data_IF_203456571099
#
_entry.id   IF_203456571099
#
_cell.length_a   1.000
_cell.length_b   1.000
_cell.length_c   1.000
_cell.angle_alpha   90.00
_cell.angle_beta   90.00
_cell.angle_gamma   90.00
#
_symmetry.space_group_name_H-M   'P 1'
#
loop_
_entity.id
_entity.type
_entity.pdbx_description
1 polymer ?
#
# COMPACT_ATOMS: atom_id res chain seq x y z
N UNK A 1 2.39 14.93 18.91
CA UNK A 1 2.59 13.48 19.72
C UNK A 1 2.77 13.84 21.70
N UNK A 2 2.43 12.77 22.39
CA UNK A 2 2.14 13.76 23.87
C UNK A 2 3.68 13.86 24.37
N UNK A 3 3.48 15.02 25.22
CA UNK A 3 4.98 15.27 25.53
C UNK A 3 5.98 14.84 26.44
N UNK A 4 5.38 13.52 26.89
CA UNK A 4 6.21 12.16 27.68
C UNK A 4 7.13 11.43 26.00
N UNK A 5 6.69 11.71 25.29
CA UNK A 5 7.62 11.13 23.91
C UNK A 5 8.71 12.09 23.50
N UNK A 6 8.84 13.50 24.12
CA UNK A 6 9.56 14.60 23.25
C UNK A 6 11.02 14.07 23.04
N UNK A 7 11.25 13.90 24.67
CA UNK A 7 12.67 13.57 24.26
C UNK A 7 12.96 12.20 23.07
N UNK A 8 12.17 11.30 23.19
CA UNK A 8 12.54 10.18 22.35
C UNK A 8 12.85 10.42 20.98
N UNK A 9 11.25 11.55 20.45
CA UNK A 9 11.42 11.47 18.98
C UNK A 9 12.73 12.90 18.90
N UNK A 10 13.36 13.54 19.53
CA UNK A 10 14.03 14.47 19.42
C UNK A 10 15.27 13.49 19.43
N UNK A 11 15.77 12.72 20.01
CA UNK A 11 16.67 11.92 19.64
C UNK A 11 16.83 10.94 18.45
N UNK A 12 15.68 10.30 18.13
CA UNK A 12 15.05 9.83 16.37
C UNK A 12 14.94 10.97 15.33
N UNK A 13 14.64 11.83 15.77
CA UNK A 13 14.85 12.99 14.64
C UNK A 13 16.92 13.51 14.32
N UNK A 14 17.47 13.41 15.58
CA UNK A 14 18.40 13.73 14.83
C UNK A 14 19.56 12.68 14.97
N UNK A 15 19.33 11.38 15.22
CA UNK A 15 20.33 10.21 15.03
C UNK A 15 21.01 10.24 16.36
N UNK A 16 20.37 10.12 17.65
CA UNK A 16 21.48 10.33 18.97
C UNK A 16 20.74 8.93 19.34
N UNK A 17 21.57 7.94 19.10
CA UNK A 17 21.32 6.69 19.57
C UNK A 17 21.59 6.43 21.21
N UNK A 18 22.82 7.10 21.60
CA UNK A 18 22.75 7.07 22.70
C UNK A 18 21.77 7.79 24.20
N UNK A 19 21.15 8.93 23.44
CA UNK A 19 19.94 9.41 23.73
C UNK A 19 19.08 8.91 23.86
N UNK A 20 18.58 8.18 22.83
CA UNK A 20 17.43 6.94 22.57
C UNK A 20 17.41 6.43 23.84
N UNK A 21 18.96 5.22 23.79
CA UNK A 21 19.04 4.52 24.55
C UNK A 21 18.71 5.12 25.98
N UNK A 22 19.41 6.26 26.58
CA UNK A 22 19.48 6.56 27.75
C UNK A 22 17.42 7.12 28.32
N UNK A 23 16.83 7.54 27.34
CA UNK A 23 15.54 8.22 27.50
C UNK A 23 14.82 6.38 27.67
N UNK A 24 14.92 5.72 26.94
CA UNK A 24 14.07 3.79 26.87
C UNK A 24 14.37 3.24 28.14
N UNK A 25 15.67 3.64 28.43
CA UNK A 25 16.57 2.78 29.64
C UNK A 25 15.49 3.18 31.03
N UNK A 26 15.73 4.74 30.90
CA UNK A 26 14.71 5.36 32.26
C UNK A 26 13.09 5.41 32.15
N UNK A 27 12.73 5.09 31.01
CA UNK A 27 11.34 4.80 30.84
C UNK A 27 11.22 3.72 30.07
N UNK A 28 10.79 1.83 29.23
CA UNK A 28 10.94 1.29 28.61
C UNK A 28 9.34 1.04 28.52
N UNK A 29 8.20 2.16 29.40
CA UNK A 29 6.76 1.98 28.58
C UNK A 29 7.02 3.16 27.57
N UNK A 30 7.87 3.33 27.46
CA UNK A 30 7.64 4.56 25.70
C UNK A 30 7.75 4.08 24.55
N UNK A 31 8.79 2.71 24.98
CA UNK A 31 8.91 1.47 23.44
C UNK A 31 7.18 0.61 22.95
N UNK A 32 6.76 0.65 24.34
CA UNK A 32 5.55 0.19 24.29
C UNK A 32 3.91 1.11 24.19
N UNK A 33 4.23 2.31 24.44
CA UNK A 33 2.86 3.24 24.58
C UNK A 33 2.68 3.58 23.14
N UNK A 34 1.43 3.94 23.11
CA UNK A 34 0.88 4.66 21.98
C UNK A 34 0.45 6.42 22.18
N UNK A 35 0.75 7.03 21.22
CA UNK A 35 0.33 8.67 21.23
C UNK A 35 -0.83 8.79 20.82
N UNK A 36 -1.40 10.04 20.71
CA UNK A 36 -2.60 10.37 20.30
C UNK A 36 -2.16 11.07 18.59
N UNK A 37 -0.88 10.59 17.86
CA UNK A 37 -1.37 10.82 16.60
C UNK A 37 -1.23 9.83 15.57
N UNK A 38 -1.40 9.99 14.15
CA UNK A 38 -1.71 9.08 13.50
C UNK A 38 -0.21 7.73 13.05
N UNK A 39 0.77 8.18 13.90
CA UNK A 39 1.87 7.22 14.57
C UNK A 39 2.28 7.27 15.16
N UNK A 40 1.58 6.09 16.14
CA UNK A 40 1.33 6.01 17.82
C UNK A 40 2.27 5.40 18.38
N UNK A 41 3.17 4.90 17.95
CA UNK A 41 4.26 4.33 18.64
C UNK A 41 5.85 4.75 18.24
N UNK A 42 7.21 5.10 18.99
CA UNK A 42 7.92 5.63 18.81
C UNK A 42 8.54 4.60 17.50
N UNK A 43 8.55 3.66 17.27
CA UNK A 43 9.09 2.49 16.25
C UNK A 43 8.07 2.89 14.97
N UNK A 44 7.15 2.79 14.97
CA UNK A 44 6.31 3.89 13.83
C UNK A 44 7.04 5.01 13.17
N UNK A 45 7.09 6.19 14.56
CA UNK A 45 7.99 7.18 13.57
C UNK A 45 9.36 7.12 13.40
N UNK A 46 9.95 6.53 13.92
CA UNK A 46 11.46 6.27 13.26
C UNK A 46 11.19 5.68 12.05
N UNK A 47 10.33 4.48 11.55
CA UNK A 47 10.52 4.16 10.14
C UNK A 47 9.66 4.91 9.61
N UNK A 48 9.23 5.76 9.89
CA UNK A 48 8.35 6.95 8.89
C UNK A 48 8.69 8.18 8.75
N UNK A 49 9.49 8.89 10.17
CA UNK A 49 9.83 10.36 9.45
C UNK A 49 11.42 10.05 9.91
N UNK A 50 12.02 9.17 9.70
CA UNK A 50 13.65 9.17 10.14
C UNK A 50 14.27 8.35 9.45
N UNK A 51 13.17 7.69 7.88
CA UNK A 51 14.24 6.37 7.27
C UNK A 51 15.29 6.48 6.71
N UNK A 52 16.07 8.22 6.25
CA UNK A 52 17.11 8.19 6.03
C UNK A 52 18.14 8.69 6.78
N UNK A 53 17.63 8.34 7.70
CA UNK A 53 19.05 7.85 9.35
C UNK A 53 19.64 6.82 9.65
N UNK A 54 21.24 7.03 9.13
CA UNK A 54 21.89 6.08 9.22
C UNK A 54 21.87 5.00 10.23
N UNK A 55 21.34 5.89 11.62
CA UNK A 55 21.34 4.93 12.82
C UNK A 55 20.04 4.36 12.99
N UNK A 56 19.15 4.13 11.71
CA UNK A 56 17.79 3.42 12.13
C UNK A 56 18.12 2.56 12.74
N UNK A 57 18.50 1.88 11.99
CA UNK A 57 17.97 -0.24 12.58
C UNK A 57 18.96 -0.31 13.85
N UNK A 58 20.13 0.24 14.34
CA UNK A 58 20.04 0.23 15.49
C UNK A 58 19.16 0.73 16.74
N UNK A 59 19.05 2.60 16.40
CA UNK A 59 17.80 2.69 17.15
C UNK A 59 16.27 1.74 17.24
N UNK A 60 16.32 1.04 16.14
CA UNK A 60 14.96 0.20 16.07
C UNK A 60 15.11 -1.16 16.79
N UNK A 61 16.41 -1.29 17.26
CA UNK A 61 16.77 -2.52 18.00
C UNK A 61 16.54 -2.16 19.73
N UNK A 62 17.07 -0.75 19.49
CA UNK A 62 16.67 -0.19 21.11
C UNK A 62 15.30 -0.75 21.52
N UNK A 63 14.54 0.53 20.43
CA UNK A 63 12.99 -0.12 20.86
C UNK A 63 12.33 -1.66 20.76
N UNK A 64 12.90 -2.42 19.97
CA UNK A 64 12.36 -3.54 19.79
C UNK A 64 12.79 -4.22 21.16
N UNK A 65 14.21 -3.94 21.66
CA UNK A 65 14.80 -4.80 22.83
C UNK A 65 13.99 -4.44 24.42
N UNK A 66 13.43 -3.12 24.21
CA UNK A 66 12.66 -2.54 25.03
C UNK A 66 10.74 -2.59 25.03
N UNK A 67 10.82 -3.91 23.87
CA UNK A 67 9.28 -4.71 23.68
C UNK A 67 7.95 -3.84 22.85
N UNK A 68 8.72 -2.91 22.76
CA UNK A 68 8.03 -2.17 20.85
C UNK A 68 7.54 -3.30 20.45
N UNK A 69 6.32 -3.54 19.84
CA UNK A 69 5.32 -3.81 18.61
C UNK A 69 5.57 -4.11 17.22
N UNK A 70 6.61 -4.89 16.85
CA UNK A 70 6.70 -5.39 15.66
C UNK A 70 6.06 -5.34 14.66
N UNK A 71 4.68 -5.15 14.32
CA UNK A 71 3.57 -5.80 13.25
C UNK A 71 3.53 -4.56 13.11
N UNK A 72 2.97 -3.43 13.69
CA UNK A 72 2.28 -2.36 13.36
C UNK A 72 3.21 -1.23 12.66
N UNK A 73 4.84 -1.40 12.80
CA UNK A 73 5.76 -0.48 11.93
C UNK A 73 5.65 -1.16 10.73
N UNK A 74 5.65 -2.29 10.40
CA UNK A 74 6.01 -3.44 9.36
C UNK A 74 5.52 -2.90 7.80
N UNK A 75 3.93 -2.38 8.04
CA UNK A 75 3.21 -1.86 7.68
C UNK A 75 3.67 -0.32 6.79
N UNK A 76 4.48 0.46 7.32
CA UNK A 76 4.94 1.81 7.91
C UNK A 76 6.13 1.28 7.11
N UNK A 77 7.05 -0.01 7.25
CA UNK A 77 8.12 -0.23 6.13
C UNK A 77 7.66 -0.65 4.71
N UNK A 78 6.07 -1.25 4.45
CA UNK A 78 6.09 -1.65 3.15
C UNK A 78 5.64 0.24 2.50
N UNK A 79 4.49 0.52 3.27
CA UNK A 79 4.28 2.31 2.55
C UNK A 79 5.40 3.08 1.94
N UNK A 80 6.60 2.74 2.73
CA UNK A 80 7.91 3.83 2.36
C UNK A 80 8.84 2.67 1.55
N UNK A 81 8.95 1.45 1.33
CA UNK A 81 10.00 1.15 0.76
C UNK A 81 11.42 0.70 1.31
N UNK A 82 10.74 0.59 2.64
CA UNK A 82 12.11 0.20 3.64
C UNK A 82 12.04 -1.28 3.70
N UNK A 83 13.06 -1.17 3.05
CA UNK A 83 13.10 -2.53 2.92
C UNK A 83 14.06 -3.69 4.50
N UNK A 84 15.32 -2.38 4.35
CA UNK A 84 16.15 -3.15 6.02
C UNK A 84 15.36 -2.87 7.72
N UNK A 85 14.47 -2.29 7.68
CA UNK A 85 13.43 -2.09 8.77
C UNK A 85 12.62 -3.42 8.53
N UNK A 86 11.95 -3.29 7.39
CA UNK A 86 11.05 -4.53 7.01
C UNK A 86 11.75 -5.71 7.61
N UNK A 87 13.06 -6.20 6.34
CA UNK A 87 13.59 -7.46 7.43
C UNK A 87 14.18 -7.71 8.76
N UNK A 88 14.55 -6.63 9.01
CA UNK A 88 14.77 -6.60 10.84
C UNK A 88 13.45 -7.40 11.77
N UNK A 89 11.94 -6.31 11.11
CA UNK A 89 10.70 -6.45 11.98
C UNK A 89 10.29 -8.06 11.56
N UNK A 90 10.82 -9.07 10.05
CA UNK A 90 10.31 -10.21 10.46
C UNK A 90 11.09 -10.64 10.70
N UNK A 91 12.58 -10.06 11.05
CA UNK A 91 13.53 -11.23 11.60
C UNK A 91 13.38 -11.27 13.50
N UNK A 92 12.44 -10.09 13.81
CA UNK A 92 12.32 -9.84 15.25
C UNK A 92 11.06 -10.81 15.30
N UNK A 93 10.00 -11.32 14.70
CA UNK A 93 8.88 -12.17 15.15
C UNK A 93 7.65 -11.33 14.23
N UNK A 94 7.83 -10.41 13.35
CA UNK A 94 6.51 -9.65 12.76
C UNK A 94 5.91 -10.59 11.86
N UNK A 95 4.58 -10.83 11.76
CA UNK A 95 3.74 -11.54 10.70
C UNK A 95 4.13 -11.47 9.66
N UNK A 96 4.56 -12.32 8.64
CA UNK A 96 4.38 -11.77 7.21
C UNK A 96 2.93 -11.67 6.05
N UNK A 97 2.51 -11.97 6.57
CA UNK A 97 1.01 -11.62 6.10
C UNK A 97 0.24 -10.56 7.06
N UNK A 98 0.70 -9.90 8.03
CA UNK A 98 -0.29 -9.66 8.73
C UNK A 98 -0.93 -9.97 10.13
N UNK A 99 -1.83 -9.19 10.49
CA UNK A 99 -2.50 -9.56 11.66
C UNK A 99 -4.16 -9.24 11.55
N UNK A 100 -4.18 -8.64 9.87
CA UNK A 100 -5.85 -7.82 9.80
C UNK A 100 -6.26 -8.35 8.70
N UNK A 101 -7.25 -8.07 7.95
CA UNK A 101 -7.94 -7.84 6.61
C UNK A 101 -6.82 -7.90 5.18
N UNK A 102 -5.68 -6.65 5.66
CA UNK A 102 -4.91 -5.89 4.30
C UNK A 102 -3.30 -6.58 4.75
N UNK A 103 -2.95 -7.47 3.52
CA UNK A 103 -1.84 -7.96 4.07
C UNK A 103 -0.43 -7.11 4.05
N UNK A 104 0.49 -7.37 4.31
CA UNK A 104 1.54 -6.56 3.96
C UNK A 104 2.20 -6.65 2.61
N UNK A 105 2.07 -7.28 1.78
CA UNK A 105 2.03 -7.44 0.16
C UNK A 105 1.38 -7.00 -0.61
N UNK A 106 -0.04 -6.81 0.16
CA UNK A 106 -1.28 -5.60 -0.66
C UNK A 106 -0.79 -4.21 0.02
N UNK A 107 -0.25 -3.55 0.83
CA UNK A 107 0.50 -2.19 1.68
C UNK A 107 1.47 -2.35 0.62
N UNK A 108 2.48 -3.31 0.03
CA UNK A 108 3.52 -2.67 -0.26
C UNK A 108 3.19 -3.03 -1.98
N UNK A 109 2.83 -3.62 -2.43
CA UNK A 109 2.19 -3.33 -3.87
C UNK A 109 1.41 -2.21 -4.05
N UNK A 110 0.25 -1.64 -3.32
CA UNK A 110 -0.29 -0.98 -3.02
C UNK A 110 0.16 0.95 -3.55
N UNK A 111 1.78 0.58 -2.71
CA UNK A 111 2.30 2.01 -3.14
C UNK A 111 3.67 1.61 -3.54
N UNK A 112 3.40 0.75 -4.82
CA UNK A 112 4.79 0.78 -5.13
C UNK A 112 5.85 0.34 -4.48
N UNK A 113 6.00 -0.35 -3.73
CA UNK A 113 7.35 -0.84 -2.91
C UNK A 113 7.67 -2.07 -3.26
N UNK A 114 8.86 -2.03 -4.55
CA UNK A 114 9.46 -2.96 -4.92
C UNK A 114 10.01 -3.95 -3.95
N UNK A 115 11.30 -3.04 -3.58
CA UNK A 115 12.22 -3.94 -2.64
C UNK A 115 11.38 -4.88 -1.47
N UNK A 116 10.49 -4.30 -0.89
CA UNK A 116 10.18 -5.09 0.18
C UNK A 116 8.46 -5.74 -0.31
N UNK A 117 8.17 -5.81 -1.53
CA UNK A 117 7.41 -6.80 -2.31
C UNK A 117 8.60 -8.27 -2.69
N UNK A 118 9.87 -7.88 -3.34
CA UNK A 118 10.84 -8.63 -2.88
C UNK A 118 11.49 -9.58 -1.97
N UNK A 119 11.34 -8.81 -0.83
CA UNK A 119 11.57 -9.31 0.38
C UNK A 119 10.53 -10.36 1.07
N UNK A 120 8.92 -9.54 0.73
CA UNK A 120 7.98 -10.26 0.89
C UNK A 120 7.86 -11.81 0.66
N UNK A 121 7.69 -11.68 -1.03
CA UNK A 121 8.33 -12.64 -1.36
C UNK A 121 9.42 -13.96 -1.21
N UNK A 122 10.47 -13.40 -0.67
CA UNK A 122 11.57 -13.96 -0.65
C UNK A 122 11.29 -14.89 0.61
N UNK A 123 10.80 -14.25 1.52
CA UNK A 123 10.15 -14.83 2.89
C UNK A 123 9.08 -15.54 2.87
N UNK A 124 8.30 -15.75 2.29
CA UNK A 124 7.36 -16.49 1.92
C UNK A 124 5.65 -16.11 2.01
N UNK A 125 5.65 -14.74 1.79
CA UNK A 125 4.35 -13.99 1.88
C UNK A 125 3.40 -14.55 1.12
N UNK A 126 2.07 -15.04 1.45
CA UNK A 126 0.86 -15.49 0.77
C UNK A 126 0.20 -14.81 -0.29
N UNK A 127 0.32 -15.38 -1.42
CA UNK A 127 -0.81 -14.49 -2.56
C UNK A 127 -1.95 -15.41 -2.49
N UNK A 128 -2.32 -14.67 -1.49
CA UNK A 128 -4.30 -15.44 -1.03
C UNK A 128 -5.22 -15.10 -1.36
N UNK A 129 -5.36 -13.43 -2.88
CA UNK A 129 -6.64 -13.17 -3.29
C UNK A 129 -5.75 -12.88 -4.68
N UNK A 130 -7.12 -12.34 -5.63
CA UNK A 130 -6.77 -11.66 -6.90
C UNK A 130 -5.92 -10.67 -7.28
N UNK A 131 -6.15 -9.74 -6.43
CA UNK A 131 -5.39 -8.44 -6.27
C UNK A 131 -3.90 -8.73 -6.23
N UNK A 132 -3.93 -9.00 -5.53
CA UNK A 132 -2.33 -9.75 -4.97
C UNK A 132 -1.89 -10.06 -6.23
N UNK A 133 -2.53 -11.64 -6.80
CA UNK A 133 -2.20 -12.10 -7.76
C UNK A 133 -1.56 -11.21 -8.99
N UNK A 134 -2.58 -10.35 -9.29
CA UNK A 134 -2.42 -9.26 -10.65
C UNK A 134 -1.86 -8.37 -10.49
N UNK A 135 -1.11 -7.84 -9.15
CA UNK A 135 -0.38 -6.73 -9.19
C UNK A 135 0.78 -7.61 -9.04
N UNK A 136 1.15 -8.67 -8.75
CA UNK A 136 2.64 -9.47 -9.13
C UNK A 136 2.49 -10.40 -10.33
N UNK A 137 1.23 -10.18 -11.59
CA UNK A 137 1.56 -10.44 -12.71
C UNK A 137 1.45 -12.20 -12.35
N UNK A 138 1.06 -12.70 -11.67
CA UNK A 138 0.74 -14.27 -11.69
C UNK A 138 0.05 -14.45 -12.56
N UNK A 139 0.02 -14.52 -13.36
CA UNK A 139 -1.06 -15.16 -14.74
C UNK A 139 -1.85 -16.74 -14.57
N UNK A 140 -0.89 -17.40 -14.33
CA UNK A 140 -1.05 -19.15 -13.07
C UNK A 140 -2.03 -19.00 -12.02
N UNK A 141 -1.78 -18.10 -11.23
CA UNK A 141 -2.37 -18.11 -10.15
C UNK A 141 -4.13 -17.07 -10.83
N UNK A 142 -3.78 -15.97 -11.39
CA UNK A 142 -5.19 -15.63 -11.66
C UNK A 142 -6.33 -16.55 -11.45
N UNK A 143 -6.01 -17.86 -12.70
CA UNK A 143 -6.82 -18.31 -13.42
C UNK A 143 -7.93 -19.14 -12.53
N UNK A 144 -6.84 -19.23 -11.39
CA UNK A 144 -7.42 -20.16 -10.02
C UNK A 144 -8.36 -19.75 -9.05
N UNK A 145 -8.95 -18.25 -9.44
CA UNK A 145 -9.52 -17.26 -8.70
C UNK A 145 -11.12 -18.11 -9.45
N UNK A 146 -11.01 -18.11 -10.31
CA UNK A 146 -11.96 -18.50 -11.61
C UNK A 146 -12.69 -19.92 -11.52
N UNK A 147 -14.22 -20.30 -11.38
CA UNK A 147 -14.17 -21.33 -11.52
C UNK A 147 -14.57 -21.77 -13.34
N UNK A 148 -15.19 -22.91 -13.51
CA UNK A 148 -15.36 -23.39 -15.14
C UNK A 148 -16.32 -22.30 -15.53
N UNK A 149 -17.47 -22.04 -14.92
CA UNK A 149 -18.42 -21.15 -15.32
C UNK A 149 -18.06 -19.66 -15.82
N UNK A 150 -16.87 -19.59 -15.25
CA UNK A 150 -16.43 -18.09 -15.35
C UNK A 150 -16.48 -17.11 -14.01
N UNK A 151 -17.46 -17.77 -12.83
CA UNK A 151 -17.78 -16.91 -12.04
C UNK A 151 -16.73 -17.09 -10.59
N UNK A 152 -16.39 -16.07 -10.01
CA UNK A 152 -15.30 -15.51 -9.35
C UNK A 152 -15.26 -16.65 -7.83
N UNK A 153 -14.27 -17.68 -7.36
CA UNK A 153 -14.20 -17.87 -6.13
C UNK A 153 -14.47 -17.25 -4.84
N UNK A 154 -14.82 -17.68 -3.62
CA UNK A 154 -14.83 -16.99 -2.85
C UNK A 154 -13.00 -16.37 -2.79
N UNK A 155 -12.25 -17.04 -2.74
CA UNK A 155 -11.07 -16.80 -2.92
C UNK A 155 -10.21 -15.74 -3.60
N UNK A 156 -11.24 -15.34 -4.43
CA UNK A 156 -11.02 -13.90 -5.00
C UNK A 156 -11.01 -12.40 -4.89
N UNK A 157 -11.21 -13.08 -2.95
CA UNK A 157 -11.15 -11.81 -2.01
C UNK A 157 -12.22 -10.53 -2.21
N UNK A 158 -11.99 -10.17 -1.52
CA UNK A 158 -12.65 -8.30 -1.67
C UNK A 158 -12.20 -7.37 -1.68
N UNK A 159 -13.32 -6.67 -2.36
CA UNK A 159 -12.16 -5.08 -2.41
C UNK A 159 -11.87 -4.30 -0.33
N UNK A 160 -10.95 -4.31 -0.93
CA UNK A 160 -10.30 -3.32 1.04
C UNK A 160 -9.64 -2.45 0.56
N UNK A 161 -9.35 -1.52 1.36
CA UNK A 161 -8.72 -0.62 1.54
C UNK A 161 -7.01 -0.45 2.58
N UNK A 162 -5.63 -0.04 2.49
CA UNK A 162 -4.58 -0.07 3.21
C UNK A 162 -5.27 0.34 4.46
N UNK A 163 -5.91 0.74 5.15
CA UNK A 163 -6.45 1.31 6.49
C UNK A 163 -7.84 1.05 6.70
N UNK A 164 -8.48 -0.14 6.00
CA UNK A 164 -10.01 -0.76 5.83
C UNK A 164 -10.14 -1.26 7.37
N UNK A 165 -9.12 -2.65 7.53
CA UNK A 165 -9.17 -2.82 8.90
C UNK A 165 -10.67 -2.10 9.51
N UNK A 166 -11.53 -2.36 10.09
CA UNK A 166 -12.41 -1.66 11.41
C UNK A 166 -11.80 -1.86 12.49
N UNK A 167 -10.77 -2.57 12.80
CA UNK A 167 -10.48 -2.68 14.05
C UNK A 167 -9.02 -1.70 13.95
N UNK A 168 -8.65 -1.62 12.76
CA UNK A 168 -7.61 -0.39 12.87
C UNK A 168 -7.98 1.34 12.95
N UNK A 169 -9.43 1.08 12.16
CA UNK A 169 -9.84 2.34 12.53
C UNK A 169 -10.19 2.24 14.27
N UNK A 170 -10.45 1.92 14.74
CA UNK A 170 -11.51 1.75 16.08
C UNK A 170 -9.99 1.73 16.98
N UNK A 171 -9.13 1.31 16.40
CA UNK A 171 -7.36 1.23 17.28
C UNK A 171 -6.86 2.32 16.86
N UNK A 172 -7.07 3.12 15.60
CA UNK A 172 -6.67 4.38 15.41
C UNK A 172 -7.40 5.48 16.09
N UNK A 173 -6.19 6.83 16.37
CA UNK A 173 -6.51 8.01 17.08
C UNK A 173 -7.28 9.28 16.13
N UNK A 174 -7.84 9.08 15.16
CA UNK A 174 -8.73 9.52 14.24
C UNK A 174 -10.02 10.11 15.25
N UNK A 175 -10.65 10.80 15.19
CA UNK A 175 -11.68 11.21 16.02
C UNK A 175 -12.84 10.82 15.40
N UNK A 176 -13.84 11.29 15.87
CA UNK A 176 -15.19 10.06 15.71
C UNK A 176 -15.44 10.50 13.93
N UNK A 177 -15.33 11.85 13.54
CA UNK A 177 -16.28 12.09 12.27
C UNK A 177 -14.64 11.75 11.02
N UNK A 178 -13.84 11.72 11.79
CA UNK A 178 -12.42 11.40 10.85
C UNK A 178 -13.02 8.75 10.89
N UNK A 179 -12.95 8.67 11.69
CA UNK A 179 -13.73 7.31 11.54
C UNK A 179 -15.11 6.91 10.76
N UNK A 180 -16.40 8.03 11.40
CA UNK A 180 -17.16 7.86 10.67
C UNK A 180 -16.88 8.04 8.75
N UNK A 181 -15.92 8.75 8.32
CA UNK A 181 -16.15 9.43 7.26
C UNK A 181 -15.19 7.98 6.56
N UNK A 182 -13.85 7.54 7.15
CA UNK A 182 -13.53 5.90 6.71
C UNK A 182 -14.55 5.23 6.58
N UNK A 183 -15.08 4.84 7.52
CA UNK A 183 -15.96 3.52 7.34
C UNK A 183 -17.28 4.00 6.20
N UNK A 184 -17.54 5.44 6.17
CA UNK A 184 -18.41 5.67 4.96
C UNK A 184 -17.67 5.13 3.74
N UNK A 185 -16.63 5.66 3.55
CA UNK A 185 -15.74 5.51 2.36
C UNK A 185 -15.90 3.34 2.18
N UNK A 186 -15.51 2.48 3.42
CA UNK A 186 -15.63 1.44 2.87
C UNK A 186 -16.87 0.33 2.57
N UNK A 187 -17.95 1.08 2.93
CA UNK A 187 -19.75 0.64 2.89
C UNK A 187 -19.88 1.10 1.45
N UNK A 188 -19.23 1.76 0.79
CA UNK A 188 -19.38 2.95 -0.32
C UNK A 188 -18.45 1.59 -1.77
N UNK A 189 -17.93 0.56 -1.12
CA UNK A 189 -17.21 -0.36 -1.91
C UNK A 189 -18.21 -1.34 -2.60
N UNK A 190 -18.24 -1.35 -3.82
CA UNK A 190 -19.35 -2.35 -4.53
C UNK A 190 -18.22 -4.14 -4.31
N UNK A 191 -18.44 -5.18 -3.77
CA UNK A 191 -17.85 -6.07 -3.46
C UNK A 191 -18.53 -6.94 -4.62
N UNK A 192 -19.09 -6.62 -5.36
CA UNK A 192 -19.31 -7.69 -6.84
C UNK A 192 -18.63 -8.17 -7.29
N UNK A 193 -18.73 -9.22 -8.51
CA UNK A 193 -17.93 -9.88 -9.41
C UNK A 193 -16.65 -8.78 -9.81
N UNK A 194 -17.60 -7.74 -10.67
CA UNK A 194 -17.29 -6.62 -11.60
C UNK A 194 -16.23 -5.85 -10.89
N UNK A 195 -17.04 -5.01 -9.61
CA UNK A 195 -15.82 -4.25 -8.93
C UNK A 195 -14.44 -5.44 -8.52
N UNK A 196 -14.45 -6.23 -8.64
CA UNK A 196 -13.40 -7.17 -7.53
C UNK A 196 -12.60 -7.47 -8.56
N UNK A 197 -12.58 -7.50 -10.19
CA UNK A 197 -11.85 -7.85 -11.69
C UNK A 197 -11.37 -6.43 -11.80
N UNK A 198 -12.29 -5.37 -12.13
CA UNK A 198 -11.74 -3.96 -11.90
C UNK A 198 -10.74 -3.80 -11.15
N UNK A 199 -10.63 -3.81 -9.94
CA UNK A 199 -9.76 -3.71 -8.98
C UNK A 199 -8.25 -4.72 -9.13
N UNK A 200 -8.64 -5.56 -9.13
CA UNK A 200 -7.18 -6.39 -9.80
C UNK A 200 -6.86 -6.05 -10.97
N UNK A 201 -7.58 -5.51 -12.04
CA UNK A 201 -6.82 -5.33 -13.54
C UNK A 201 -6.30 -3.77 -13.21
N UNK A 202 -6.80 -2.77 -12.31
CA UNK A 202 -5.76 -1.68 -11.86
C UNK A 202 -4.36 -1.97 -11.38
N UNK A 203 -4.42 -2.84 -10.36
CA UNK A 203 -3.51 -3.33 -9.90
C UNK A 203 -2.44 -4.18 -10.69
N UNK A 204 -2.90 -4.73 -12.00
CA UNK A 204 -1.82 -5.48 -13.18
C UNK A 204 -1.08 -4.43 -13.79
N UNK A 205 -2.12 -2.82 -14.29
CA UNK A 205 -1.47 -1.96 -14.79
C UNK A 205 -0.92 -1.08 -14.47
N UNK A 206 -1.00 -1.02 -13.06
CA UNK A 206 -0.22 -0.18 -12.14
C UNK A 206 0.97 -1.02 -11.84
N UNK A 207 1.04 -1.87 -12.04
CA UNK A 207 2.81 -2.47 -11.74
C UNK A 207 3.10 -2.77 -13.29
N UNK A 208 2.56 -2.87 -14.69
CA UNK A 208 2.82 -2.50 -16.14
C UNK A 208 3.44 -4.14 -16.29
N UNK A 209 2.15 -4.95 -15.51
CA UNK A 209 2.10 -6.40 -15.71
C UNK A 209 1.20 -7.06 -16.96
N UNK A 210 1.37 -6.94 -18.56
CA UNK A 210 0.76 -6.50 -19.32
C UNK A 210 -0.09 -8.35 -19.80
N UNK A 211 0.60 -9.25 -19.77
CA UNK A 211 -0.12 -10.43 -19.78
C UNK A 211 -1.10 -10.82 -18.68
N UNK A 212 -1.20 -10.28 -17.20
CA UNK A 212 -2.03 -10.24 -16.56
C UNK A 212 -3.24 -9.31 -16.49
N UNK A 213 -3.20 -8.23 -17.41
CA UNK A 213 -4.41 -7.24 -17.91
C UNK A 213 -4.86 -7.13 -18.95
N UNK A 214 -4.53 -8.00 -19.79
CA UNK A 214 -4.64 -8.79 -21.02
C UNK A 214 -6.15 -9.77 -20.36
N UNK A 215 -5.07 -10.87 -19.36
CA UNK A 215 -6.03 -12.14 -18.84
C UNK A 215 -7.09 -11.32 -18.21
N UNK A 216 -7.00 -10.02 -17.45
CA UNK A 216 -8.39 -9.63 -16.72
C UNK A 216 -9.49 -9.28 -17.42
N UNK A 217 -9.21 -8.34 -18.86
CA UNK A 217 -9.51 -7.76 -20.12
C UNK A 217 -10.72 -8.77 -20.64
N UNK A 218 -9.89 -10.26 -20.71
CA UNK A 218 -10.65 -11.51 -21.34
C UNK A 218 -11.48 -12.14 -20.13
N UNK A 219 -11.56 -12.02 -19.11
CA UNK A 219 -12.30 -11.89 -18.02
C UNK A 219 -12.97 -11.77 -17.65
N UNK A 220 -13.50 -10.11 -18.54
CA UNK A 220 -14.38 -9.45 -18.35
C UNK A 220 -14.36 -7.62 -17.10
N UNK A 221 -13.11 -7.50 -17.19
CA UNK A 221 -12.65 -5.95 -16.85
C UNK A 221 -12.79 -5.18 -17.40
N UNK A 222 -13.75 -3.63 -17.02
CA UNK A 222 -14.01 -2.88 -17.78
C UNK A 222 -12.24 -1.68 -17.66
N UNK A 223 -12.06 -1.13 -19.32
CA UNK A 223 -10.70 -0.40 -19.44
C UNK A 223 -11.00 0.88 -18.61
N UNK A 224 -12.35 1.43 -18.65
CA UNK A 224 -12.64 2.79 -17.55
C UNK A 224 -12.99 2.57 -16.74
N UNK A 225 -12.92 1.78 -16.01
CA UNK A 225 -14.01 1.67 -14.57
C UNK A 225 -12.57 2.51 -13.34
N UNK A 226 -13.21 3.19 -12.87
CA UNK A 226 -12.50 3.74 -11.60
C UNK A 226 -13.01 2.43 -10.41
N UNK A 227 -12.21 1.93 -10.05
CA UNK A 227 -12.57 0.92 -8.83
C UNK A 227 -12.53 1.20 -7.68
N UNK A 228 -13.26 0.68 -6.35
CA UNK A 228 -13.21 0.62 -5.21
C UNK A 228 -11.69 0.58 -4.47
N UNK A 229 -10.98 0.84 -3.42
CA UNK A 229 -9.92 0.36 -2.67
C UNK A 229 -8.72 0.86 -2.95
N UNK A 230 -8.72 2.65 -3.46
CA UNK A 230 -7.97 3.30 -3.37
C UNK A 230 -8.22 4.75 -3.39
N UNK A 231 -6.97 5.58 -2.12
CA UNK A 231 -7.26 6.30 -1.79
C UNK A 231 -7.32 7.90 -2.90
N UNK A 232 -6.89 7.32 -3.66
CA UNK A 232 -6.78 8.33 -5.77
C UNK A 232 -7.60 7.34 -6.37
N UNK A 233 -9.12 7.77 -6.24
CA UNK A 233 -9.49 6.61 -7.36
C UNK A 233 -9.00 7.13 -8.58
N UNK A 234 -8.89 6.29 -9.69
CA UNK A 234 -8.41 6.68 -10.68
C UNK A 234 -8.91 5.60 -11.54
N UNK A 235 -8.82 5.58 -13.20
CA UNK A 235 -9.30 4.49 -14.08
C UNK A 235 -7.46 3.83 -14.12
N UNK A 236 -7.29 2.98 -14.67
CA UNK A 236 -5.96 1.62 -14.88
C UNK A 236 -5.14 2.46 -15.73
N UNK A 237 -5.34 3.98 -16.46
CA UNK A 237 -4.62 4.36 -17.45
C UNK A 237 -3.76 5.27 -16.40
N UNK A 238 -4.69 6.10 -15.20
CA UNK A 238 -4.00 6.88 -14.41
C UNK A 238 -2.89 6.01 -13.90
N UNK A 239 -2.97 5.02 -13.05
CA UNK A 239 -2.25 4.47 -12.35
C UNK A 239 -0.55 3.72 -13.41
N UNK A 240 -0.89 3.34 -14.91
CA UNK A 240 -0.14 3.22 -15.45
C UNK A 240 0.92 4.69 -15.82
N UNK A 241 0.14 5.44 -15.87
CA UNK A 241 0.97 6.77 -16.12
C UNK A 241 1.59 7.31 -15.04
N UNK A 242 0.81 7.34 -13.89
CA UNK A 242 1.75 7.33 -12.62
C UNK A 242 2.62 7.23 -12.44
N UNK A 243 3.06 5.31 -12.62
CA UNK A 243 4.14 5.07 -12.57
C UNK A 243 5.07 4.64 -14.01
N UNK A 244 5.14 5.24 -14.66
CA UNK A 244 5.95 5.44 -16.22
C UNK A 244 6.17 4.04 -17.25
N UNK A 245 5.10 3.46 -17.09
CA UNK A 245 4.51 2.26 -17.52
C UNK A 245 4.23 2.20 -19.07
N UNK A 246 5.01 3.02 -19.99
CA UNK A 246 4.62 3.90 -21.30
C UNK A 246 3.76 2.33 -21.89
N UNK A 247 4.72 1.51 -22.42
CA UNK A 247 4.02 0.32 -23.13
C UNK A 247 2.28 0.02 -22.51
N UNK A 248 2.00 -0.13 -21.21
CA UNK A 248 1.03 -0.02 -20.73
C UNK A 248 -0.16 1.03 -21.23
N UNK A 249 0.44 2.29 -21.17
CA UNK A 249 -0.53 3.36 -21.52
C UNK A 249 -0.74 2.81 -22.84
N UNK A 250 0.32 2.40 -23.88
CA UNK A 250 -0.07 3.00 -25.22
C UNK A 250 -1.31 1.43 -25.26
N UNK A 251 -1.37 0.64 -24.46
CA UNK A 251 -1.64 -0.66 -24.88
C UNK A 251 -3.17 -0.26 -24.41
N UNK A 252 -3.40 0.64 -23.19
CA UNK A 252 -4.69 1.14 -22.63
C UNK A 252 -5.32 1.87 -23.54
N UNK A 253 -4.89 2.68 -24.39
CA UNK A 253 -5.36 3.77 -25.06
C UNK A 253 -5.78 2.67 -26.15
N UNK A 254 -5.06 1.68 -26.98
CA UNK A 254 -5.43 0.79 -27.83
C UNK A 254 -7.05 -0.29 -27.34
N UNK A 255 -6.80 -0.41 -26.27
CA UNK A 255 -8.43 -0.78 -25.93
C UNK A 255 -9.18 -0.11 -25.22
N UNK A 256 -9.09 1.33 -26.19
CA UNK A 256 -10.43 2.32 -25.98
C UNK A 256 -10.35 2.83 -24.31
N UNK A 257 -9.25 3.18 -23.67
CA UNK A 257 -9.05 4.03 -22.48
C UNK A 257 -9.68 5.36 -22.70
N UNK A 258 -10.17 6.21 -22.29
CA UNK A 258 -10.42 7.17 -22.04
C UNK A 258 -9.06 7.95 -21.36
N UNK A 259 -9.02 8.98 -22.19
CA UNK A 259 -7.70 9.62 -21.50
C UNK A 259 -8.22 10.85 -20.99
N UNK A 260 -9.33 11.21 -21.14
CA UNK A 260 -9.58 12.10 -20.66
C UNK A 260 -10.50 12.48 -19.33
N UNK A 261 -10.61 10.98 -18.60
CA UNK A 261 -11.54 11.06 -17.31
C UNK A 261 -10.80 11.73 -15.93
N UNK A 262 -10.93 12.00 -15.54
CA UNK A 262 -10.87 12.88 -14.04
C UNK A 262 -10.64 11.67 -12.92
N UNK A 263 -9.78 11.58 -12.13
CA UNK A 263 -9.64 10.72 -10.93
C UNK A 263 -10.61 12.02 -10.01
N UNK A 264 -11.09 10.62 -8.91
CA UNK A 264 -12.36 11.15 -8.49
C UNK A 264 -11.83 12.02 -7.31
N UNK A 265 -10.62 12.55 -6.75
CA UNK A 265 -9.92 13.39 -5.51
C UNK A 265 -9.34 14.58 -5.78
N UNK A 266 -8.63 14.44 -6.85
CA UNK A 266 -8.15 15.99 -7.41
C UNK A 266 -8.37 16.28 -8.89
N UNK A 267 -9.36 15.79 -9.41
CA UNK A 267 -9.84 16.01 -10.57
C UNK A 267 -9.20 16.02 -11.79
N UNK A 268 -8.09 15.60 -11.80
CA UNK A 268 -6.44 15.30 -12.64
C UNK A 268 -6.82 14.65 -13.47
N UNK A 269 -6.58 14.66 -14.85
CA UNK A 269 -6.12 13.32 -16.11
C UNK A 269 -5.16 12.43 -15.69
N UNK A 270 -4.91 11.47 -16.64
CA UNK A 270 -4.06 10.20 -16.90
C UNK A 270 -2.95 11.42 -17.42
N UNK A 271 -2.61 12.32 -17.71
CA UNK A 271 -1.93 12.83 -18.43
C UNK A 271 -0.91 14.01 -17.04
N UNK A 272 -2.20 14.35 -15.95
CA UNK A 272 -1.66 15.37 -15.18
C UNK A 272 -1.05 14.12 -13.88
N UNK A 273 -1.34 12.65 -14.04
CA UNK A 273 -0.40 11.51 -13.32
C UNK A 273 0.73 11.43 -13.50
N UNK A 274 1.02 11.32 -14.82
CA UNK A 274 1.86 11.36 -15.65
C UNK A 274 3.07 12.34 -15.50
N UNK A 275 2.51 13.67 -15.33
CA UNK A 275 3.34 14.70 -15.03
C UNK A 275 4.13 14.70 -13.72
N UNK A 276 2.36 14.65 -12.32
CA UNK A 276 3.00 14.01 -11.21
C UNK A 276 4.13 12.84 -10.82
N UNK A 277 3.95 11.64 -11.47
CA UNK A 277 4.87 10.81 -11.23
C UNK A 277 6.43 11.27 -12.49
N UNK A 278 6.86 12.10 -12.81
CA UNK A 278 7.86 12.77 -13.30
C UNK A 278 8.11 11.89 -14.82
N UNK A 279 6.79 11.41 -15.59
CA UNK A 279 6.79 11.02 -16.79
C UNK A 279 6.39 11.97 -18.02
N UNK A 280 7.28 12.87 -18.51
CA UNK A 280 6.46 13.74 -19.48
C UNK A 280 6.54 13.30 -20.66
N UNK A 281 7.59 11.90 -21.28
CA UNK A 281 7.16 11.59 -22.18
C UNK A 281 5.74 10.55 -22.25
N UNK A 282 5.51 10.46 -21.11
CA UNK A 282 4.04 9.35 -21.26
C UNK A 282 2.59 10.91 -21.56
N UNK A 283 2.89 11.83 -20.85
CA UNK A 283 2.44 13.06 -21.05
C UNK A 283 1.91 13.72 -22.15
N UNK A 284 2.51 13.88 -22.83
CA UNK A 284 2.56 13.79 -24.19
C UNK A 284 2.15 12.90 -24.94
N UNK A 285 2.13 11.69 -24.89
CA UNK A 285 1.22 10.73 -25.67
C UNK A 285 0.05 10.39 -25.39
N UNK A 286 -0.34 10.95 -23.82
CA UNK A 286 -1.69 11.43 -23.74
C UNK A 286 -2.27 12.32 -23.92
N UNK A 287 -1.63 13.70 -24.67
CA UNK A 287 -2.33 14.98 -24.67
C UNK A 287 -2.18 14.84 -26.25
N UNK A 288 -1.57 13.63 -26.77
CA UNK A 288 -1.65 14.03 -28.05
C UNK A 288 -2.89 12.98 -28.82
N UNK A 289 -3.28 11.62 -28.14
CA UNK A 289 -4.39 10.31 -28.10
C UNK A 289 -5.92 11.56 -28.27
N UNK A 290 -6.44 11.36 -28.80
CA UNK A 290 -7.77 11.80 -29.29
C UNK A 290 -9.16 11.69 -28.06
#
# INVERSE_FOLDING_TARGET
MDAKFDAAIAAIKSGDVERLRTVVQADPTLATSRSSTSHPTLLQCLVLDARDNPNQIEMARILIDAGADVNGPLGACASRNNVEAAALLLDCGAAIDGTGGWSLLEEALYWNSQSVIDLLLRRGASIHNLRIAAGLGRTDLIENFFASDGSLRPEAGTINWPWGDLNVIERSNFDRSGRDMLASKFSSFTQDRQGIINNAFVYSCMHGHMDAAKLLLAKGAQVNAIPGGFDYSGTALHYAALNGHRAMVEFLIDQGADVHIKDTKVGQTPAGWADYGGHPEIKEVLEESP
#
